data_IF_854650216286
#
_entry.id   IF_854650216286
#
_cell.length_a   1.000
_cell.length_b   1.000
_cell.length_c   1.000
_cell.angle_alpha   90.00
_cell.angle_beta   90.00
_cell.angle_gamma   90.00
#
_symmetry.space_group_name_H-M   'P 1'
#
loop_
_entity.id
_entity.type
_entity.pdbx_description
1 polymer ?
#
# COMPACT_ATOMS: atom_id res chain seq x y z
N UNK A 1 -1.09 42.97 -3.75
CA UNK A 1 -0.02 41.27 -3.28
C UNK A 1 -1.31 40.32 -3.01
N UNK A 2 -1.48 39.80 -4.32
CA UNK A 2 -1.92 38.16 -4.25
C UNK A 2 -0.95 37.74 -3.24
N UNK A 3 -1.53 37.58 -2.34
CA UNK A 3 -0.65 36.03 -1.51
C UNK A 3 -0.64 34.98 -2.03
N UNK A 4 0.07 34.44 -2.68
CA UNK A 4 0.24 32.94 -3.40
C UNK A 4 0.21 31.93 -1.99
N UNK A 5 -1.10 31.43 -2.43
CA UNK A 5 -1.15 30.38 -1.09
C UNK A 5 -0.40 29.45 -0.96
N UNK A 6 0.44 28.72 -0.60
CA UNK A 6 1.23 27.69 -0.86
C UNK A 6 1.15 26.34 -0.96
N UNK A 7 1.54 25.34 -1.89
CA UNK A 7 0.74 23.99 -2.20
C UNK A 7 0.19 23.53 -1.37
N UNK A 8 0.77 23.31 0.01
CA UNK A 8 0.36 22.61 1.00
C UNK A 8 -1.07 23.30 1.73
N UNK A 9 -0.75 24.34 1.63
CA UNK A 9 -2.51 25.07 2.38
C UNK A 9 -3.58 25.19 0.90
N UNK A 10 -2.94 25.07 0.07
CA UNK A 10 -3.91 24.74 -1.30
C UNK A 10 -4.57 23.19 -1.27
N UNK A 11 -3.50 21.96 -1.04
CA UNK A 11 -4.09 20.94 -0.78
C UNK A 11 -5.02 20.72 0.40
N UNK A 12 -4.59 21.21 1.46
CA UNK A 12 -5.20 21.44 2.71
C UNK A 12 -7.05 22.15 2.17
N UNK A 13 -6.95 23.02 1.82
CA UNK A 13 -8.43 23.66 1.62
C UNK A 13 -8.96 22.51 0.43
N UNK A 14 -8.83 21.73 -0.24
CA UNK A 14 -9.13 21.07 -1.18
C UNK A 14 -9.70 19.58 -0.32
N UNK A 15 -8.94 18.87 0.68
CA UNK A 15 -9.18 18.30 1.70
C UNK A 15 -10.29 18.73 2.71
N UNK A 16 -10.07 19.84 2.86
CA UNK A 16 -10.98 19.98 4.07
C UNK A 16 -12.50 20.76 3.90
N UNK A 17 -12.55 21.33 2.36
CA UNK A 17 -13.73 21.95 1.99
C UNK A 17 -13.95 21.02 0.62
N UNK A 18 -15.29 19.91 1.08
CA UNK A 18 -15.51 19.52 -0.73
C UNK A 18 -16.21 20.39 -1.55
N UNK A 19 -16.71 21.35 -1.38
CA UNK A 19 -16.59 22.51 -2.39
C UNK A 19 -16.13 23.06 -3.46
N UNK A 20 -14.30 23.02 -2.63
CA UNK A 20 -13.43 23.90 -3.08
C UNK A 20 -13.53 22.96 -4.64
N UNK A 21 -12.74 23.68 -5.12
CA UNK A 21 -12.11 23.21 -6.68
C UNK A 21 -10.97 22.14 -6.66
N UNK A 22 -11.16 20.85 -7.10
CA UNK A 22 -9.73 20.14 -7.31
C UNK A 22 -9.05 20.79 -8.12
N UNK A 23 -7.77 21.23 -7.80
CA UNK A 23 -6.41 21.62 -9.00
C UNK A 23 -5.28 20.63 -8.46
N UNK A 24 -4.58 19.96 -8.93
CA UNK A 24 -3.30 19.03 -8.69
C UNK A 24 -2.35 19.31 -8.95
N UNK A 25 -2.24 20.89 -9.86
CA UNK A 25 -1.20 21.55 -10.32
C UNK A 25 -0.40 22.50 -9.34
N UNK A 26 1.18 22.08 -9.53
CA UNK A 26 1.81 22.27 -8.71
C UNK A 26 2.27 22.27 -7.66
N UNK A 27 1.36 21.03 -7.31
CA UNK A 27 1.77 19.79 -5.97
C UNK A 27 2.55 18.91 -6.06
N UNK A 28 3.04 18.87 -4.72
CA UNK A 28 4.00 17.84 -5.27
C UNK A 28 3.50 16.79 -5.21
N UNK A 29 4.16 15.64 -5.70
CA UNK A 29 3.40 13.81 -5.35
C UNK A 29 2.71 13.42 -3.86
N UNK A 30 3.39 13.93 -2.46
CA UNK A 30 2.78 13.85 -1.59
C UNK A 30 1.27 14.38 -1.55
N UNK A 31 1.58 16.20 -1.57
CA UNK A 31 -0.04 16.08 -1.53
C UNK A 31 -0.79 16.19 -2.82
N UNK A 32 -0.49 15.67 -3.86
CA UNK A 32 -1.59 15.11 -4.91
C UNK A 32 -1.75 14.01 -4.41
N UNK A 33 -1.31 13.28 -4.22
CA UNK A 33 -1.43 11.65 -3.22
C UNK A 33 -2.73 11.84 -2.38
N UNK A 34 -2.20 12.98 -1.42
CA UNK A 34 -3.17 13.07 -0.32
C UNK A 34 -4.91 13.50 -0.30
N UNK A 35 -4.76 14.25 -1.51
CA UNK A 35 -5.99 14.81 -2.14
C UNK A 35 -6.52 14.29 -2.87
N UNK A 36 -5.88 13.07 -3.30
CA UNK A 36 -6.97 11.78 -4.50
C UNK A 36 -7.01 11.26 -3.37
N UNK A 37 -6.51 10.68 -1.83
CA UNK A 37 -6.64 9.64 -0.97
C UNK A 37 -8.48 10.04 -0.04
N UNK A 38 -8.15 11.37 0.29
CA UNK A 38 -9.03 11.79 0.74
C UNK A 38 -10.27 12.70 0.11
N UNK A 39 -10.48 12.79 -0.95
CA UNK A 39 -11.78 13.08 -1.84
C UNK A 39 -11.70 11.81 -2.87
N UNK A 40 -13.05 11.54 -2.74
CA UNK A 40 -13.37 10.28 -3.08
C UNK A 40 -14.12 10.90 -4.87
N UNK A 41 -14.13 12.24 -4.86
CA UNK A 41 -14.66 12.49 -6.26
C UNK A 41 -13.38 13.14 -6.44
N UNK A 42 -12.31 13.22 -6.29
CA UNK A 42 -10.61 13.64 -6.95
C UNK A 42 -10.74 12.41 -8.12
N UNK A 43 -10.55 12.98 -8.94
CA UNK A 43 -10.01 12.54 -10.43
C UNK A 43 -8.38 11.66 -10.11
N UNK A 44 -8.46 10.74 -10.71
CA UNK A 44 -6.98 10.02 -9.88
C UNK A 44 -6.19 10.03 -11.11
N UNK A 45 -4.93 10.70 -10.79
CA UNK A 45 -3.56 11.07 -11.78
C UNK A 45 -2.76 10.59 -10.93
N UNK A 46 -2.27 9.09 -11.90
CA UNK A 46 -1.11 8.58 -11.10
C UNK A 46 0.54 9.23 -11.44
N UNK A 47 0.32 10.22 -12.56
CA UNK A 47 1.64 10.47 -13.29
C UNK A 47 2.93 11.25 -12.53
N UNK A 48 3.52 10.93 -12.29
CA UNK A 48 4.71 11.35 -11.69
C UNK A 48 4.46 11.15 -9.65
N UNK A 49 3.99 10.34 -9.83
CA UNK A 49 3.76 9.11 -8.61
C UNK A 49 4.94 8.20 -8.04
N UNK A 50 6.05 8.48 -6.93
CA UNK A 50 6.73 7.41 -6.91
C UNK A 50 6.12 6.17 -6.84
N UNK A 51 6.31 5.17 -6.59
CA UNK A 51 5.52 3.37 -6.33
C UNK A 51 5.08 3.51 -5.08
N UNK A 52 5.73 4.08 -4.10
CA UNK A 52 4.74 4.09 -2.65
C UNK A 52 3.63 5.16 -2.79
N UNK A 53 3.50 6.25 -3.37
CA UNK A 53 2.43 7.42 -3.48
C UNK A 53 1.73 6.77 -4.52
N UNK A 54 2.13 5.99 -5.60
CA UNK A 54 0.91 4.78 -6.31
C UNK A 54 0.27 3.98 -5.31
N UNK A 55 0.83 3.29 -4.71
CA UNK A 55 0.69 2.21 -4.08
C UNK A 55 -0.65 2.82 -2.65
N UNK A 56 -0.14 4.11 -2.13
CA UNK A 56 -1.17 4.43 -1.47
C UNK A 56 -2.79 4.91 -1.53
N UNK A 57 -2.40 5.44 -2.76
CA UNK A 57 -3.71 5.35 -3.78
C UNK A 57 -4.91 4.35 -3.47
N UNK A 58 -3.64 3.36 -4.11
CA UNK A 58 -5.03 2.47 -4.68
C UNK A 58 -5.19 1.99 -3.23
N UNK A 59 -4.27 1.81 -2.48
CA UNK A 59 -4.50 0.94 -0.90
C UNK A 59 -6.38 1.88 -0.31
N UNK A 60 -6.15 3.17 -0.85
CA UNK A 60 -7.54 4.19 -0.25
C UNK A 60 -8.33 4.06 -1.18
N UNK A 61 -8.24 3.97 -2.70
CA UNK A 61 -9.56 4.07 -3.52
C UNK A 61 -9.63 2.91 -3.94
N UNK A 62 -10.72 1.67 -3.15
CA UNK A 62 -11.58 0.87 -3.70
C UNK A 62 -12.13 0.99 -5.21
N UNK A 63 -12.18 1.96 -5.99
CA UNK A 63 -12.45 2.21 -7.34
C UNK A 63 -11.50 2.48 -7.88
N UNK A 64 -10.54 2.43 -7.67
CA UNK A 64 -9.40 2.45 -8.53
C UNK A 64 -8.89 0.57 -8.97
N UNK A 65 -8.70 0.61 -10.27
CA UNK A 65 -8.25 -1.04 -10.35
C UNK A 65 -6.60 -1.00 -10.08
N UNK A 66 -6.63 -2.42 -9.31
CA UNK A 66 -5.09 -2.88 -8.98
C UNK A 66 -4.04 -3.01 -10.21
N UNK A 67 -2.93 -2.24 -10.26
CA UNK A 67 -1.93 -2.29 -11.08
C UNK A 67 -0.73 -2.01 -10.24
N UNK A 68 0.04 -2.52 -10.19
CA UNK A 68 1.42 -2.58 -9.03
C UNK A 68 2.81 -2.76 -10.40
N UNK A 69 2.65 -2.72 -11.74
CA UNK A 69 3.23 -2.08 -12.72
C UNK A 69 4.42 -1.20 -12.44
N UNK A 70 5.80 -1.31 -12.30
CA UNK A 70 6.81 -0.76 -11.89
C UNK A 70 6.82 -0.38 -10.56
N UNK A 71 6.11 -1.10 -9.87
CA UNK A 71 6.34 -0.52 -7.84
C UNK A 71 7.56 -1.45 -7.55
N UNK A 72 8.43 -0.97 -6.64
CA UNK A 72 9.00 -1.66 -5.76
C UNK A 72 8.81 -2.80 -5.02
N UNK A 73 9.35 -3.59 -4.42
CA UNK A 73 9.26 -4.80 -3.28
C UNK A 73 8.22 -4.44 -2.35
N UNK A 74 8.50 -3.07 -1.64
CA UNK A 74 7.93 -2.98 -0.74
C UNK A 74 6.47 -2.28 -1.36
N UNK A 75 6.35 -1.20 -2.07
CA UNK A 75 5.11 -0.81 -2.78
C UNK A 75 4.00 -1.98 -3.00
N UNK A 76 4.49 -3.16 -3.69
CA UNK A 76 3.95 -4.55 -3.93
C UNK A 76 3.15 -4.79 -2.36
N UNK A 77 4.32 -5.51 -1.76
CA UNK A 77 3.84 -6.11 -0.37
C UNK A 77 3.13 -5.18 0.32
N UNK A 78 2.75 -3.64 0.12
CA UNK A 78 1.89 -3.07 1.01
C UNK A 78 0.43 -2.90 0.12
N UNK A 79 0.12 -2.95 -1.04
CA UNK A 79 -0.71 -2.98 -1.86
C UNK A 79 -1.36 -4.18 -1.26
N UNK A 80 -0.73 -5.49 -1.20
CA UNK A 80 -1.02 -7.21 -1.03
C UNK A 80 -1.56 -7.24 0.41
N UNK A 81 -0.78 -6.72 1.37
CA UNK A 81 -1.33 -6.59 2.98
C UNK A 81 -2.81 -5.60 3.22
N UNK A 82 -2.67 -5.07 2.89
CA UNK A 82 -3.81 -4.01 2.70
C UNK A 82 -5.09 -4.00 1.76
N UNK A 83 -5.16 -4.49 0.29
CA UNK A 83 -6.28 -4.77 -0.08
C UNK A 83 -6.70 -6.58 -0.30
N UNK A 84 -7.30 -6.84 0.17
CA UNK A 84 -7.80 -8.36 0.33
C UNK A 84 -8.42 -9.15 -1.17
N UNK A 85 -8.93 -8.24 -1.84
CA UNK A 85 -9.03 -8.52 -3.17
C UNK A 85 -7.71 -8.08 -4.51
N UNK A 86 -6.56 -8.16 -3.53
CA UNK A 86 -5.10 -8.03 -4.14
C UNK A 86 -5.30 -9.54 -4.65
N UNK A 87 -4.56 -10.13 -5.57
CA UNK A 87 -3.72 -11.29 -5.55
C UNK A 87 -2.65 -11.28 -5.18
N UNK A 88 -2.41 -12.34 -4.60
CA UNK A 88 -0.86 -12.58 -3.29
C UNK A 88 0.00 -12.57 -4.78
N UNK A 89 1.22 -12.44 -4.57
CA UNK A 89 2.46 -13.06 -5.54
C UNK A 89 3.59 -12.48 -4.73
N UNK A 90 4.72 -13.28 -3.84
CA UNK A 90 5.64 -13.23 -2.91
C UNK A 90 6.60 -13.38 -3.60
N UNK A 91 6.63 -12.90 -5.15
CA UNK A 91 8.25 -13.47 -5.61
C UNK A 91 8.89 -12.27 -6.45
N UNK A 92 10.24 -12.04 -5.62
CA UNK A 92 10.72 -10.76 -5.90
C UNK A 92 10.48 -9.55 -4.18
N UNK A 93 10.05 -10.29 -3.50
CA UNK A 93 10.13 -9.93 -2.11
C UNK A 93 11.52 -10.58 -1.23
N UNK A 94 11.43 -9.50 -0.03
CA UNK A 94 12.14 -9.70 1.06
C UNK A 94 11.66 -10.28 1.84
N UNK A 95 12.39 -11.10 3.08
CA UNK A 95 11.69 -11.75 4.22
C UNK A 95 10.68 -11.13 4.80
N UNK A 96 11.29 -9.87 4.79
CA UNK A 96 10.54 -9.00 6.14
C UNK A 96 8.83 -8.74 5.31
N UNK A 97 9.15 -8.54 4.14
CA UNK A 97 8.00 -8.13 3.09
C UNK A 97 7.05 -9.39 3.09
N UNK A 98 7.83 -10.55 2.39
CA UNK A 98 6.55 -11.70 3.01
C UNK A 98 5.81 -11.87 3.40
N UNK A 99 6.75 -12.11 5.12
CA UNK A 99 6.79 -12.34 6.57
C UNK A 99 5.33 -11.35 6.76
N UNK A 100 5.10 -9.99 6.23
CA UNK A 100 4.35 -9.12 6.44
C UNK A 100 3.19 -9.22 6.33
N UNK A 101 3.19 -9.55 4.47
CA UNK A 101 2.14 -9.90 3.91
C UNK A 101 1.54 -11.22 4.31
N UNK A 102 2.08 -11.83 4.68
CA UNK A 102 1.22 -13.59 5.46
C UNK A 102 0.66 -13.42 6.49
N UNK A 103 1.63 -12.37 7.69
CA UNK A 103 0.34 -11.86 8.35
C UNK A 103 -0.65 -11.19 8.56
N UNK A 104 -0.43 -10.11 7.64
CA UNK A 104 -1.77 -9.65 7.28
C UNK A 104 -3.10 -10.25 6.39
N UNK A 105 -2.45 -11.12 5.62
CA UNK A 105 -3.15 -11.99 4.51
C UNK A 105 -3.96 -13.48 5.48
N UNK A 106 -4.71 -13.26 5.61
CA UNK A 106 -5.27 -15.05 5.90
C UNK A 106 -5.31 -15.74 5.00
N UNK A 107 -6.03 -15.60 3.76
CA UNK A 107 -5.71 -16.12 2.43
C UNK A 107 -4.63 -15.77 2.03
N UNK A 108 -3.71 -15.81 2.32
CA UNK A 108 -1.98 -15.93 1.83
C UNK A 108 -1.71 -17.30 2.47
N UNK A 109 -1.37 -17.96 1.77
CA UNK A 109 -0.60 -19.66 2.27
C UNK A 109 0.63 -18.86 2.40
N UNK A 110 0.91 -19.96 3.87
CA UNK A 110 2.38 -19.72 4.70
C UNK A 110 3.35 -20.79 4.23
N UNK A 111 4.39 -20.15 3.85
CA UNK A 111 5.50 -20.64 3.24
C UNK A 111 7.06 -20.13 3.60
N UNK A 112 7.42 -20.63 4.69
CA UNK A 112 8.50 -20.52 5.91
C UNK A 112 10.01 -19.76 4.75
N UNK A 113 9.65 -21.06 4.29
CA UNK A 113 11.05 -21.07 3.43
C UNK A 113 12.05 -19.89 2.69
N UNK A 114 13.22 -19.57 3.20
CA UNK A 114 14.16 -18.64 2.61
C UNK A 114 13.86 -17.41 2.83
N UNK A 115 13.16 -17.58 4.73
CA UNK A 115 12.63 -16.61 5.45
C UNK A 115 13.65 -16.50 6.21
N UNK A 116 13.90 -14.96 7.00
CA UNK A 116 15.03 -14.91 8.35
C UNK A 116 14.29 -15.82 9.34
N UNK A 117 14.69 -16.05 10.27
CA UNK A 117 14.38 -16.75 11.74
C UNK A 117 13.56 -15.80 12.76
N UNK A 118 14.16 -14.48 12.61
CA UNK A 118 13.07 -13.68 13.21
C UNK A 118 11.63 -13.66 12.51
N UNK A 119 11.37 -13.15 11.13
CA UNK A 119 10.78 -13.30 10.19
C UNK A 119 9.84 -14.70 10.57
N UNK A 120 9.87 -15.70 10.35
CA UNK A 120 9.17 -16.87 11.04
C UNK A 120 9.18 -16.93 12.03
N UNK A 121 9.51 -16.18 13.11
CA UNK A 121 8.72 -16.13 14.37
C UNK A 121 8.20 -15.63 14.64
N UNK A 122 8.16 -13.72 13.52
CA UNK A 122 6.75 -13.47 13.66
C UNK A 122 5.36 -13.98 12.79
N UNK A 123 5.64 -14.30 12.40
CA UNK A 123 4.67 -15.53 10.87
C UNK A 123 4.12 -15.96 12.05
N UNK A 124 4.62 -17.27 12.57
CA UNK A 124 4.61 -18.37 13.36
C UNK A 124 3.20 -17.56 14.75
N UNK A 125 3.76 -16.50 15.41
CA UNK A 125 3.72 -15.96 16.45
C UNK A 125 1.77 -15.27 16.17
N UNK A 126 1.69 -14.61 15.08
CA UNK A 126 0.91 -14.02 14.56
C UNK A 126 0.07 -14.90 13.34
N UNK A 127 -0.02 -15.66 12.80
CA UNK A 127 -0.36 -16.81 12.51
C UNK A 127 -0.77 -18.05 13.09
N UNK A 128 -1.46 -18.54 13.86
CA UNK A 128 -1.66 -19.34 14.96
C UNK A 128 -2.22 -20.69 13.96
N UNK A 129 -3.09 -19.86 12.92
CA UNK A 129 -3.60 -21.11 12.05
C UNK A 129 -2.78 -21.90 11.22
N UNK A 130 -1.75 -21.65 11.19
CA UNK A 130 -0.38 -22.56 10.63
C UNK A 130 -0.44 -23.17 11.83
N UNK A 131 -0.71 -24.15 11.44
CA UNK A 131 -0.29 -25.75 12.51
C UNK A 131 1.30 -26.55 11.65
N UNK A 132 2.16 -26.17 11.52
CA UNK A 132 3.59 -26.46 11.17
C UNK A 132 3.31 -28.43 11.61
N UNK A 133 2.58 -28.72 9.91
CA UNK A 133 3.03 -30.23 10.78
C UNK A 133 4.05 -30.72 11.16
N UNK A 134 3.94 -31.78 12.35
CA UNK A 134 5.13 -32.07 13.18
C UNK A 134 6.08 -32.93 12.38
N UNK A 135 7.27 -32.72 12.05
CA UNK A 135 8.25 -33.54 10.86
C UNK A 135 8.05 -35.04 11.70
N UNK A 136 7.28 -36.28 10.95
CA UNK A 136 7.39 -37.56 11.15
C UNK A 136 8.56 -37.45 11.84
N UNK A 137 9.45 -37.96 12.08
CA UNK A 137 10.52 -38.61 12.40
C UNK A 137 10.72 -40.10 11.73
N UNK A 138 11.54 -39.88 10.74
CA UNK A 138 12.01 -41.00 9.88
C UNK A 138 12.85 -41.77 10.81
#
# INVERSE_FOLDING_TARGET
>A
MVSTIDSYTRAKLMVQDPSSQIDLTGLSSRERTWVMCERPDCPIDMTGLTSYHRAKVIVNRRDYPIDMTGFDSYSRAWVMAKRPDCPVDLNGLSSIERAWVMVNRRDCPIDLTGLDPKDIAWVTAKRPDFSPATPMQR
#
